data_IF_387502390848
#
_entry.id   IF_387502390848
#
_cell.length_a   1.000
_cell.length_b   1.000
_cell.length_c   1.000
_cell.angle_alpha   90.00
_cell.angle_beta   90.00
_cell.angle_gamma   90.00
#
_symmetry.space_group_name_H-M   'P 1'
#
loop_
_entity.id
_entity.type
_entity.pdbx_description
1 polymer ?
#
# COMPACT_ATOMS: atom_id res chain seq x y z
N UNK A 1 3.21 -16.20 -6.20
CA UNK A 1 2.00 -15.56 -5.19
C UNK A 1 1.33 -14.52 -6.21
N UNK A 2 -0.27 -14.33 -6.57
CA UNK A 2 -0.77 -13.10 -6.43
C UNK A 2 -1.18 -12.72 -5.64
N UNK A 3 -1.22 -11.40 -5.64
CA UNK A 3 -1.75 -9.96 -4.36
C UNK A 3 -2.94 -9.63 -5.30
N UNK A 4 -4.03 -9.58 -4.27
CA UNK A 4 -5.24 -8.96 -4.92
C UNK A 4 -5.07 -7.32 -4.82
N UNK A 5 -5.70 -7.18 -5.98
CA UNK A 5 -5.20 -5.69 -6.41
C UNK A 5 -6.43 -4.78 -5.51
N UNK A 6 -7.84 -5.40 -5.17
CA UNK A 6 -8.09 -4.60 -3.90
C UNK A 6 -7.88 -4.60 -2.76
N UNK A 7 -7.12 -5.38 -2.29
CA UNK A 7 -6.27 -6.11 -1.00
C UNK A 7 -5.52 -5.23 -1.14
N UNK A 8 -4.75 -5.01 -2.19
CA UNK A 8 -3.21 -3.90 -2.18
C UNK A 8 -3.45 -2.34 -2.17
N UNK A 9 -5.32 -2.31 -2.74
CA UNK A 9 -5.64 -0.54 -3.04
C UNK A 9 -5.71 -0.28 -1.52
N UNK A 10 -6.77 -1.19 -0.64
CA UNK A 10 -6.96 -1.07 0.80
C UNK A 10 -6.09 -0.60 1.74
N UNK A 11 -4.95 -1.79 1.42
CA UNK A 11 -3.78 -1.24 2.50
C UNK A 11 -2.98 -0.35 2.59
N UNK A 12 -3.34 0.16 0.95
CA UNK A 12 -2.29 1.23 0.51
C UNK A 12 -3.06 2.97 1.00
N UNK A 13 -4.05 2.62 1.07
CA UNK A 13 -5.27 3.71 1.84
C UNK A 13 -5.14 4.44 2.65
N UNK A 14 -4.87 2.81 4.01
CA UNK A 14 -4.68 2.94 5.11
C UNK A 14 -3.46 3.37 5.31
N UNK A 15 -2.54 2.89 4.55
CA UNK A 15 -0.67 2.94 4.73
C UNK A 15 -0.84 4.85 4.59
N UNK A 16 -1.42 5.35 3.17
CA UNK A 16 -1.26 6.46 2.81
C UNK A 16 -2.41 8.14 3.33
N UNK A 17 -3.25 6.98 4.38
CA UNK A 17 -3.87 8.01 5.24
C UNK A 17 -2.88 8.45 6.23
N UNK A 18 -1.83 8.12 6.75
CA UNK A 18 -1.31 9.03 7.60
C UNK A 18 -0.54 9.45 7.24
N UNK A 19 -0.37 9.89 5.84
CA UNK A 19 0.70 10.61 5.52
C UNK A 19 -0.03 12.00 4.63
N UNK A 20 -1.42 11.90 4.68
CA UNK A 20 -2.55 12.36 3.42
C UNK A 20 -3.78 12.44 3.98
N UNK A 21 -4.49 13.46 4.19
CA UNK A 21 -6.03 13.57 4.34
C UNK A 21 -6.78 13.98 2.64
N UNK A 22 -5.78 14.17 1.53
CA UNK A 22 -6.41 14.19 0.33
C UNK A 22 -6.67 12.98 -0.72
N UNK A 23 -8.11 12.10 -0.60
CA UNK A 23 -8.32 10.91 -0.79
C UNK A 23 -8.26 10.52 -2.31
N UNK A 24 -8.00 12.09 -3.16
CA UNK A 24 -7.36 12.05 -4.06
C UNK A 24 -5.80 11.29 -4.86
N UNK A 25 -5.34 12.04 -3.78
CA UNK A 25 -3.83 11.80 -3.95
C UNK A 25 -3.28 10.90 -3.10
N UNK A 26 -4.40 10.06 -1.98
CA UNK A 26 -4.14 8.43 -1.21
C UNK A 26 -4.06 8.02 -2.68
N UNK A 27 -5.35 7.96 -3.54
CA UNK A 27 -5.66 7.06 -4.49
C UNK A 27 -4.43 6.77 -5.54
N UNK A 28 -4.00 8.41 -5.84
CA UNK A 28 -3.06 8.31 -6.81
C UNK A 28 -1.38 7.81 -6.38
N UNK A 29 -1.30 7.58 -5.17
CA UNK A 29 -0.32 7.05 -4.63
C UNK A 29 -0.12 5.85 -4.77
N UNK A 30 -1.31 5.30 -4.33
CA UNK A 30 -1.34 4.11 -4.38
C UNK A 30 -1.34 3.22 -5.50
N UNK A 31 -2.11 3.90 -6.28
CA UNK A 31 -2.21 3.06 -8.13
C UNK A 31 -1.05 3.28 -7.94
N UNK A 32 -0.26 4.07 -8.41
CA UNK A 32 1.28 4.53 -8.91
C UNK A 32 2.31 3.54 -8.47
N UNK A 33 2.00 3.11 -6.75
CA UNK A 33 2.82 1.99 -6.82
C UNK A 33 2.52 0.79 -6.92
N UNK A 34 1.45 0.48 -6.92
CA UNK A 34 0.39 -1.13 -7.61
C UNK A 34 1.05 -0.83 -8.79
N UNK A 35 0.99 0.02 -9.35
CA UNK A 35 1.85 -0.19 -11.39
C UNK A 35 3.02 -0.30 -11.16
N UNK A 36 3.96 -0.11 -10.51
CA UNK A 36 5.44 -0.89 -10.68
C UNK A 36 5.86 -2.34 -9.34
N UNK A 37 4.91 -2.59 -8.76
CA UNK A 37 4.89 -3.55 -7.74
C UNK A 37 3.53 -4.23 -7.34
N UNK A 38 2.22 -5.16 -8.39
CA UNK A 38 1.37 -5.25 -7.84
C UNK A 38 1.54 -5.83 -5.91
N UNK A 39 2.42 -6.32 -5.27
CA UNK A 39 2.53 -6.40 -4.26
C UNK A 39 2.69 -5.65 -3.21
N UNK A 40 2.85 -4.87 -3.67
CA UNK A 40 4.10 -3.60 -2.86
C UNK A 40 3.16 -3.63 -1.40
N UNK A 41 2.54 -3.44 -0.54
CA UNK A 41 1.82 -2.79 0.18
C UNK A 41 2.38 -4.77 0.96
N UNK A 42 2.12 -5.67 0.79
CA UNK A 42 2.29 -6.90 1.12
C UNK A 42 3.89 -6.81 1.68
N UNK A 43 4.54 -6.84 0.33
CA UNK A 43 6.11 -6.52 0.76
C UNK A 43 6.22 -5.39 2.21
N UNK A 44 5.76 -4.65 1.96
CA UNK A 44 5.99 -3.18 3.33
C UNK A 44 5.26 -3.45 4.19
N UNK A 45 4.51 -4.51 4.41
CA UNK A 45 4.25 -5.08 5.85
C UNK A 45 4.98 -6.13 6.23
N UNK A 46 5.18 -7.04 5.40
CA UNK A 46 6.11 -7.75 5.76
C UNK A 46 7.41 -7.19 6.27
N UNK A 47 8.51 -5.82 5.69
CA UNK A 47 9.31 -5.87 6.26
C UNK A 47 9.05 -4.60 7.42
N UNK A 48 7.94 -3.96 7.92
CA UNK A 48 7.51 -3.54 8.77
C UNK A 48 7.09 -4.15 9.76
N UNK A 49 7.24 -5.55 9.28
CA UNK A 49 6.74 -6.63 10.60
C UNK A 49 8.19 -7.41 11.25
N UNK A 50 9.34 -7.61 10.56
CA UNK A 50 10.12 -7.75 10.65
C UNK A 50 11.44 -6.61 11.25
N UNK A 51 10.76 -5.57 10.99
CA UNK A 51 11.60 -4.28 11.99
C UNK A 51 10.91 -4.33 13.39
N UNK A 52 9.67 -4.50 13.66
CA UNK A 52 8.87 -4.59 15.14
C UNK A 52 9.31 -5.79 15.72
N UNK A 53 9.82 -5.83 16.94
CA UNK A 53 10.12 -6.96 17.64
C UNK A 53 9.18 -7.07 18.55
#
# INVERSE_FOLDING_TARGET
MKCKRSQQVKMGLKVEAEHTNNPALKLKIVTDHLKESPCYYTYLKKMEKSFKK
#
